data_IF_172420063870
#
_entry.id   IF_172420063870
#
_cell.length_a   1.000
_cell.length_b   1.000
_cell.length_c   1.000
_cell.angle_alpha   90.00
_cell.angle_beta   90.00
_cell.angle_gamma   90.00
#
_symmetry.space_group_name_H-M   'P 1'
#
loop_
_entity.id
_entity.type
_entity.pdbx_description
1 polymer ?
#
# COMPACT_ATOMS: atom_id res chain seq x y z
N UNK A 1 -17.94 -1.24 17.84
CA UNK A 1 -17.22 -1.86 17.01
C UNK A 1 -15.81 -3.06 16.82
N UNK A 2 -15.38 -3.43 15.91
CA UNK A 2 -15.46 -5.08 15.85
C UNK A 2 -13.88 -4.73 16.56
N UNK A 3 -13.11 -3.94 16.22
CA UNK A 3 -11.96 -4.29 17.01
C UNK A 3 -11.58 -4.14 18.02
N UNK A 4 -12.75 -3.17 18.47
CA UNK A 4 -12.73 -3.06 20.45
C UNK A 4 -12.94 -4.16 20.93
N UNK A 5 -13.77 -4.88 20.00
CA UNK A 5 -14.49 -6.00 20.62
C UNK A 5 -13.34 -7.06 20.68
N UNK A 6 -12.36 -7.50 19.43
CA UNK A 6 -11.17 -7.98 19.49
C UNK A 6 -10.24 -8.13 20.69
N UNK A 7 -10.16 -6.36 20.76
CA UNK A 7 -8.98 -6.01 21.64
C UNK A 7 -9.36 -6.38 23.00
N UNK A 8 -10.91 -6.49 23.79
CA UNK A 8 -11.16 -6.84 24.72
C UNK A 8 -10.31 -8.39 24.76
N UNK A 9 -10.80 -9.33 24.05
CA UNK A 9 -10.44 -10.89 23.87
C UNK A 9 -8.99 -10.96 23.90
N UNK A 10 -8.34 -9.88 23.40
CA UNK A 10 -6.53 -10.31 23.76
C UNK A 10 -6.35 -10.11 24.73
N UNK A 11 -7.20 -8.95 25.56
CA UNK A 11 -6.49 -8.67 26.92
C UNK A 11 -7.13 -9.37 27.88
N UNK A 12 -7.90 -9.77 27.47
CA UNK A 12 -8.62 -11.10 28.83
C UNK A 12 -7.76 -12.34 28.37
N UNK A 13 -6.91 -12.39 26.98
CA UNK A 13 -5.78 -13.65 26.96
C UNK A 13 -6.75 -15.07 26.14
N UNK A 14 -8.13 -14.44 25.89
CA UNK A 14 -8.65 -15.53 24.84
C UNK A 14 -8.43 -16.15 23.58
N UNK A 15 -7.98 -17.47 23.60
CA UNK A 15 -7.65 -18.31 22.59
C UNK A 15 -8.85 -18.11 21.45
N UNK A 16 -8.61 -17.93 20.03
CA UNK A 16 -7.81 -17.58 19.40
C UNK A 16 -7.35 -16.40 19.34
N UNK A 17 -7.72 -14.94 19.78
CA UNK A 17 -7.88 -14.15 19.00
C UNK A 17 -6.78 -13.41 19.80
N UNK A 18 -5.97 -14.12 21.07
CA UNK A 18 -4.38 -13.42 21.53
C UNK A 18 -3.77 -14.26 20.80
N UNK A 19 -3.25 -15.70 20.44
CA UNK A 19 -2.33 -16.64 19.32
C UNK A 19 -2.49 -15.28 18.16
N UNK A 20 -3.45 -14.88 17.54
CA UNK A 20 -3.21 -14.18 16.44
C UNK A 20 -2.87 -12.42 16.26
N UNK A 21 -2.84 -12.01 17.60
CA UNK A 21 -2.55 -11.01 17.63
C UNK A 21 -1.49 -11.11 17.94
N UNK A 22 -0.54 -12.17 18.75
CA UNK A 22 1.20 -11.96 19.02
C UNK A 22 1.43 -12.79 17.46
N UNK A 23 1.17 -13.29 17.06
CA UNK A 23 1.51 -13.35 15.51
C UNK A 23 1.42 -12.36 14.46
N UNK A 24 0.53 -11.27 14.88
CA UNK A 24 0.01 -10.22 13.79
C UNK A 24 1.04 -9.15 14.08
N UNK A 25 1.30 -9.21 15.28
CA UNK A 25 2.33 -7.92 15.86
C UNK A 25 3.74 -8.05 16.03
N UNK A 26 3.81 -9.72 15.95
CA UNK A 26 5.50 -10.17 15.27
C UNK A 26 5.86 -9.57 14.15
N UNK A 27 4.37 -9.82 13.10
CA UNK A 27 4.85 -9.85 11.29
C UNK A 27 4.80 -7.95 11.55
N UNK A 28 4.20 -7.17 12.22
CA UNK A 28 4.31 -5.94 11.99
C UNK A 28 5.50 -5.24 12.26
N UNK A 29 6.04 -5.84 13.37
CA UNK A 29 7.35 -5.88 14.49
C UNK A 29 8.66 -5.88 12.68
N UNK A 30 8.47 -7.00 12.10
CA UNK A 30 8.97 -7.81 10.81
C UNK A 30 9.12 -6.45 9.67
N UNK A 31 7.87 -5.77 9.49
CA UNK A 31 7.47 -5.11 8.73
C UNK A 31 8.32 -4.11 9.03
N UNK A 32 8.91 -3.11 10.42
CA UNK A 32 9.08 -1.65 10.59
C UNK A 32 11.16 -2.18 10.20
N UNK A 33 11.36 -3.40 9.91
CA UNK A 33 12.73 -3.22 8.86
C UNK A 33 12.55 -3.33 6.82
N UNK A 34 11.17 -3.66 6.56
CA UNK A 34 10.90 -3.41 5.19
C UNK A 34 11.24 -2.24 4.25
N UNK A 35 12.13 -2.64 3.03
CA UNK A 35 12.50 -1.68 2.34
C UNK A 35 11.56 -0.90 1.35
N UNK A 36 11.24 0.32 1.34
CA UNK A 36 9.86 0.83 0.50
C UNK A 36 10.44 0.24 -0.76
N UNK A 37 9.49 0.07 -1.78
CA UNK A 37 9.75 -0.88 -3.26
C UNK A 37 8.82 0.51 -3.89
N UNK A 38 8.80 0.57 -5.48
CA UNK A 38 7.87 0.74 -6.13
C UNK A 38 7.97 0.27 -7.77
N UNK A 39 7.35 0.60 -8.71
CA UNK A 39 7.54 0.58 -10.22
C UNK A 39 8.97 0.90 -10.38
N UNK A 40 9.70 1.84 -9.98
CA UNK A 40 10.83 2.63 -10.26
C UNK A 40 11.92 1.95 -10.08
N UNK A 41 11.63 0.95 -8.84
CA UNK A 41 12.79 0.07 -8.06
C UNK A 41 13.49 -0.83 -8.58
N UNK A 42 12.96 -2.11 -9.16
CA UNK A 42 13.35 -3.33 -9.63
C UNK A 42 13.82 -3.24 -11.38
N UNK A 43 13.60 -1.65 -11.75
CA UNK A 43 13.55 -1.87 -12.97
C UNK A 43 12.58 -1.56 -14.34
N UNK A 44 12.09 -0.88 -15.42
CA UNK A 44 11.23 -1.02 -16.61
C UNK A 44 11.81 -1.87 -17.59
N UNK A 45 10.91 -2.57 -18.50
CA UNK A 45 11.54 -3.05 -19.46
C UNK A 45 11.42 -2.12 -20.81
N UNK A 46 12.40 -1.84 -21.55
CA UNK A 46 13.00 -0.44 -22.41
C UNK A 46 11.49 -0.20 -22.77
N UNK A 47 11.60 1.07 -22.73
CA UNK A 47 10.94 1.91 -23.73
C UNK A 47 9.39 1.84 -23.05
N UNK A 48 9.01 1.30 -21.42
CA UNK A 48 7.97 1.66 -20.43
C UNK A 48 8.34 2.73 -19.75
N UNK A 49 7.65 3.55 -19.41
CA UNK A 49 7.58 4.54 -18.60
C UNK A 49 7.45 4.14 -17.40
N UNK A 50 8.67 4.37 -16.61
CA UNK A 50 9.49 3.29 -15.56
C UNK A 50 7.78 3.59 -14.28
N UNK A 51 7.37 4.65 -13.75
CA UNK A 51 6.20 4.97 -13.52
C UNK A 51 4.51 4.40 -14.07
N UNK A 52 4.99 3.73 -14.89
CA UNK A 52 3.71 2.59 -15.12
C UNK A 52 4.04 1.25 -14.64
N UNK A 53 3.23 0.85 -13.56
CA UNK A 53 2.66 -0.65 -13.71
C UNK A 53 2.59 -1.50 -14.98
N UNK A 54 4.28 -2.56 -15.16
CA UNK A 54 4.63 -2.82 -16.32
C UNK A 54 4.35 -4.72 -15.94
N UNK A 55 4.10 -5.29 -16.76
CA UNK A 55 3.55 -7.01 -16.84
C UNK A 55 5.10 -7.68 -17.74
N UNK A 56 6.30 -7.19 -17.39
CA UNK A 56 7.11 -8.06 -18.34
C UNK A 56 7.29 -9.77 -17.20
N UNK A 57 8.34 -10.58 -18.15
CA UNK A 57 7.95 -11.92 -17.75
C UNK A 57 8.19 -12.39 -16.23
N UNK A 58 9.06 -11.52 -15.67
CA UNK A 58 9.60 -11.65 -14.57
C UNK A 58 8.34 -10.78 -13.51
N UNK A 59 7.45 -10.21 -13.70
CA UNK A 59 6.81 -9.68 -12.80
C UNK A 59 6.89 -8.20 -11.59
N UNK A 60 8.38 -8.11 -11.80
CA UNK A 60 8.71 -7.17 -10.54
C UNK A 60 7.45 -6.17 -10.03
N UNK A 61 7.40 -5.44 -10.69
CA UNK A 61 5.96 -4.36 -9.79
C UNK A 61 4.76 -5.29 -9.57
N UNK A 62 4.38 -6.35 -10.20
CA UNK A 62 3.51 -7.37 -9.12
C UNK A 62 3.99 -7.80 -7.75
N UNK A 63 5.14 -8.21 -7.61
CA UNK A 63 5.64 -8.73 -6.64
C UNK A 63 6.18 -7.61 -5.76
N UNK A 64 6.42 -6.46 -6.21
CA UNK A 64 6.76 -5.28 -5.24
C UNK A 64 5.33 -4.96 -4.76
N UNK A 65 4.24 -4.61 -5.26
CA UNK A 65 2.87 -4.13 -4.75
C UNK A 65 2.45 -5.42 -4.00
N UNK A 66 2.56 -6.94 -4.07
CA UNK A 66 1.85 -7.67 -3.14
C UNK A 66 2.39 -7.72 -1.78
N UNK A 67 4.31 -7.29 -1.95
CA UNK A 67 4.87 -7.29 -0.61
C UNK A 67 4.56 -6.12 -0.06
N UNK A 68 4.83 -4.92 -0.69
CA UNK A 68 4.27 -3.51 0.25
C UNK A 68 2.51 -3.33 0.32
N UNK A 69 1.52 -4.00 -0.18
CA UNK A 69 0.77 -4.33 0.55
C UNK A 69 0.66 -5.01 1.65
N UNK A 70 1.23 -6.16 1.91
CA UNK A 70 1.02 -6.91 3.02
C UNK A 70 2.15 -6.17 3.91
N UNK A 71 2.70 -5.99 3.71
CA UNK A 71 3.84 -5.09 4.91
C UNK A 71 2.92 -3.39 5.25
N UNK A 72 2.24 -3.05 4.80
CA UNK A 72 1.43 -1.80 5.15
C UNK A 72 0.27 -2.04 5.95
N UNK A 73 -0.79 -3.81 5.25
CA UNK A 73 -1.85 -4.01 6.17
C UNK A 73 -0.94 -4.10 7.47
N UNK A 74 0.09 -4.88 7.62
CA UNK A 74 0.72 -5.64 9.12
C UNK A 74 0.95 -4.33 9.76
N UNK A 75 1.48 -3.50 9.02
CA UNK A 75 1.55 -2.37 9.94
C UNK A 75 0.36 -1.64 10.50
N UNK A 76 -0.47 -1.31 9.61
CA UNK A 76 -1.52 -0.81 9.71
C UNK A 76 -2.38 -1.32 10.95
N UNK A 77 -2.64 -2.70 10.68
CA UNK A 77 -3.14 -3.50 12.03
C UNK A 77 -2.40 -3.27 13.21
N UNK A 78 -1.03 -3.10 13.27
CA UNK A 78 -0.39 -3.24 14.13
C UNK A 78 -0.28 -1.84 14.90
N UNK A 79 -0.82 -0.77 14.08
CA UNK A 79 -1.13 0.65 14.44
C UNK A 79 -2.85 0.30 15.03
N UNK A 80 -3.58 -0.04 14.21
CA UNK A 80 -5.03 -0.01 14.81
C UNK A 80 -4.95 -0.77 16.22
N UNK A 81 -4.11 -2.28 16.18
CA UNK A 81 -4.21 -2.61 17.50
C UNK A 81 -3.77 -2.13 18.83
N UNK A 82 -2.34 -1.32 19.10
CA UNK A 82 -1.40 -1.08 19.90
C UNK A 82 -1.45 0.14 19.58
N UNK A 83 -2.26 1.27 19.39
CA UNK A 83 -2.03 3.05 19.03
C UNK A 83 -0.79 3.39 18.78
N UNK A 84 0.45 2.30 18.64
CA UNK A 84 2.04 2.89 18.57
C UNK A 84 2.34 3.62 16.85
N UNK A 85 2.87 4.83 17.09
CA UNK A 85 2.88 5.46 15.67
C UNK A 85 3.75 5.22 15.42
N UNK A 86 4.62 4.06 16.09
CA UNK A 86 6.14 3.68 14.97
C UNK A 86 5.36 2.85 13.86
N UNK A 87 4.80 2.21 14.18
CA UNK A 87 3.98 0.98 12.78
C UNK A 87 2.96 2.34 12.04
N UNK A 88 2.63 3.34 12.17
CA UNK A 88 1.60 4.03 11.26
C UNK A 88 2.77 5.13 10.23
N UNK A 89 3.87 5.08 11.02
CA UNK A 89 4.85 6.00 10.62
C UNK A 89 5.72 4.91 9.59
N UNK A 90 6.03 4.10 9.48
CA UNK A 90 6.37 2.88 8.72
C UNK A 90 5.39 3.16 7.50
N UNK A 91 4.33 2.81 7.58
CA UNK A 91 3.00 2.23 6.42
C UNK A 91 3.19 3.59 6.15
N UNK A 92 3.07 4.88 6.63
CA UNK A 92 3.28 6.08 5.72
C UNK A 92 4.13 6.15 4.51
N UNK A 93 5.44 5.85 5.45
CA UNK A 93 6.40 5.52 4.53
C UNK A 93 6.74 5.09 3.52
N UNK A 94 6.20 3.61 3.40
CA UNK A 94 5.69 2.97 2.33
C UNK A 94 4.69 3.20 1.47
N UNK A 95 3.70 3.50 1.92
CA UNK A 95 2.61 4.06 0.93
C UNK A 95 2.93 5.27 0.47
N UNK A 96 3.94 6.48 0.84
CA UNK A 96 4.50 7.79 -0.05
C UNK A 96 5.27 7.43 -1.10
N UNK A 97 6.08 6.63 -0.58
CA UNK A 97 7.18 5.75 -1.92
C UNK A 97 6.37 5.27 -2.55
N UNK A 98 5.28 4.63 -2.84
CA UNK A 98 4.52 3.87 -3.77
C UNK A 98 3.45 4.66 -4.35
N UNK A 99 2.26 5.52 -3.82
CA UNK A 99 1.48 6.34 -4.45
C UNK A 99 2.05 8.20 -4.40
N UNK A 100 2.58 8.49 -3.64
CA UNK A 100 2.71 10.15 -3.55
C UNK A 100 4.24 10.74 -4.16
N UNK A 101 4.97 10.22 -3.50
CA UNK A 101 6.63 10.85 -3.84
C UNK A 101 6.74 10.86 -5.12
N UNK A 102 6.75 12.01 -5.89
CA UNK A 102 6.92 12.34 -7.27
C UNK A 102 8.33 11.40 -8.41
N UNK A 103 9.08 11.17 -7.45
CA UNK A 103 10.19 10.49 -7.41
C UNK A 103 10.10 8.58 -8.14
N UNK A 104 9.01 8.12 -7.18
CA UNK A 104 9.10 6.48 -7.36
C UNK A 104 7.50 6.05 -7.38
N UNK A 105 6.34 7.25 -7.24
CA UNK A 105 4.99 7.03 -7.60
C UNK A 105 4.59 5.73 -8.72
N UNK A 106 3.61 5.34 -8.31
CA UNK A 106 3.01 4.42 -9.78
C UNK A 106 1.89 5.66 -10.34
N UNK A 107 1.97 5.61 -11.27
CA UNK A 107 0.62 6.55 -11.99
C UNK A 107 -0.51 5.94 -11.66
N UNK A 108 -1.17 6.83 -11.69
CA UNK A 108 -2.83 5.89 -11.09
C UNK A 108 -3.91 5.50 -12.52
N UNK A 109 -3.25 4.25 -12.85
CA UNK A 109 -3.84 3.86 -13.68
C UNK A 109 -4.26 2.36 -13.68
N UNK A 110 -5.57 2.03 -14.17
CA UNK A 110 -6.34 0.92 -13.76
C UNK A 110 -5.81 -0.35 -14.68
N UNK A 111 -4.77 0.13 -15.55
CA UNK A 111 -4.44 -0.34 -16.64
C UNK A 111 -2.49 -0.62 -16.53
N UNK A 112 -1.83 -1.60 -16.90
CA UNK A 112 -0.67 -1.54 -16.96
C UNK A 112 -0.76 -0.86 -18.04
N UNK A 113 0.98 -0.55 -18.38
CA UNK A 113 1.54 -0.55 -19.70
C UNK A 113 1.30 -0.79 -20.73
N UNK A 114 0.60 -0.04 -21.84
CA UNK A 114 0.51 -1.07 -23.21
C UNK A 114 -1.11 -1.65 -23.48
N UNK A 115 -1.88 -1.77 -22.04
CA UNK A 115 -3.07 -2.07 -21.87
C UNK A 115 -4.04 -1.54 -22.60
N UNK A 116 -4.90 -1.57 -22.87
CA UNK A 116 -6.57 -1.03 -23.19
C UNK A 116 -7.36 -1.84 -22.26
N UNK A 117 -6.86 -2.54 -21.35
CA UNK A 117 -8.38 -3.49 -20.21
C UNK A 117 -7.60 -2.89 -19.14
N UNK A 118 -8.58 -3.33 -18.01
CA UNK A 118 -8.19 -3.18 -16.85
C UNK A 118 -7.78 -4.43 -16.09
N UNK A 119 -6.20 -4.38 -15.51
CA UNK A 119 -5.42 -4.97 -14.92
C UNK A 119 -6.03 -5.86 -13.70
N UNK A 120 -5.76 -7.41 -13.99
CA UNK A 120 -6.22 -8.04 -13.37
C UNK A 120 -5.90 -8.00 -12.17
N UNK A 121 -4.04 -8.31 -12.48
CA UNK A 121 -2.84 -7.92 -11.50
C UNK A 121 -3.00 -6.61 -10.24
N UNK A 122 -3.24 -5.40 -11.04
CA UNK A 122 -3.58 -4.10 -10.42
C UNK A 122 -5.19 -3.87 -9.49
N UNK A 123 -5.98 -5.06 -9.75
CA UNK A 123 -7.23 -5.41 -9.29
C UNK A 123 -7.04 -6.32 -7.67
N UNK A 124 -5.95 -6.73 -7.80
CA UNK A 124 -5.56 -7.75 -6.64
C UNK A 124 -4.82 -7.37 -6.14
N UNK A 125 -3.47 -6.60 -6.01
CA UNK A 125 -2.42 -5.99 -5.02
C UNK A 125 -2.79 -4.73 -4.78
N UNK A 126 -3.37 -3.83 -5.65
CA UNK A 126 -3.79 -2.57 -5.07
C UNK A 126 -4.76 -2.35 -3.88
N UNK A 127 -5.60 -3.01 -3.79
CA UNK A 127 -6.79 -2.85 -2.84
C UNK A 127 -6.01 -2.74 -0.82
N UNK A 128 -5.00 -4.26 -1.29
CA UNK A 128 -4.66 -4.33 0.09
C UNK A 128 -3.90 -2.47 0.17
N UNK A 129 -3.00 -2.81 -0.28
CA UNK A 129 -2.28 -1.22 0.07
C UNK A 129 -2.86 0.05 0.47
N UNK A 130 -4.36 0.05 -0.66
CA UNK A 130 -5.45 1.11 0.09
C UNK A 130 -5.97 0.66 1.08
N UNK A 131 -6.40 -0.29 1.75
CA UNK A 131 -6.92 -0.79 3.16
C UNK A 131 -5.94 -0.72 4.24
N UNK A 132 -4.63 -0.82 4.00
CA UNK A 132 -3.82 -0.78 5.05
C UNK A 132 -3.40 1.07 5.56
N UNK A 133 -3.54 1.98 4.09
CA UNK A 133 -3.55 3.23 3.81
C UNK A 133 -4.96 3.99 4.89
N UNK A 134 -5.78 3.12 5.31
CA UNK A 134 -7.29 3.20 5.75
C UNK A 134 -7.00 3.28 6.94
N UNK A 135 -6.51 2.45 7.42
CA UNK A 135 -5.89 1.86 9.18
C UNK A 135 -4.91 2.52 9.35
N UNK A 136 -4.38 3.43 9.23
CA UNK A 136 -3.33 4.31 9.38
C UNK A 136 -4.17 6.24 9.19
N UNK A 137 -5.13 5.58 8.74
CA UNK A 137 -5.58 7.49 8.09
C UNK A 137 -5.36 8.42 9.28
N UNK A 138 -5.93 8.24 10.60
CA UNK A 138 -6.41 9.40 11.59
C UNK A 138 -4.71 9.44 12.14
N UNK A 139 -3.55 8.54 11.79
CA UNK A 139 -1.90 8.86 12.60
C UNK A 139 -2.04 10.37 11.98
N UNK A 140 -1.11 11.16 13.05
CA UNK A 140 -0.80 12.88 12.43
C UNK A 140 0.82 12.51 11.80
N UNK A 141 1.05 11.55 11.82
CA UNK A 141 2.53 11.02 10.96
C UNK A 141 2.36 11.36 9.62
N UNK A 142 0.78 11.81 8.54
CA UNK A 142 1.21 11.86 7.62
C UNK A 142 2.06 13.74 7.33
N UNK A 143 1.68 14.20 8.38
CA UNK A 143 2.76 15.51 8.12
C UNK A 143 4.19 15.20 8.33
N UNK A 144 4.45 14.26 8.33
CA UNK A 144 6.26 13.69 8.34
C UNK A 144 6.68 13.63 6.55
N UNK A 145 6.13 13.21 6.06
CA UNK A 145 6.24 12.79 4.74
C UNK A 145 5.61 14.30 3.59
N UNK A 146 6.14 14.64 2.35
CA UNK A 146 5.59 15.56 1.49
C UNK A 146 4.41 15.50 0.66
N UNK A 147 3.66 14.40 0.66
CA UNK A 147 2.53 14.57 0.51
C UNK A 147 1.30 14.07 1.29
N UNK A 148 0.46 14.28 1.18
CA UNK A 148 -1.11 14.32 2.23
C UNK A 148 -1.99 12.97 1.76
N UNK A 149 -2.77 12.91 2.93
CA UNK A 149 -4.15 11.99 2.60
C UNK A 149 -4.69 12.70 1.06
N UNK A 150 -4.81 13.79 1.09
CA UNK A 150 -5.67 14.41 -0.16
C UNK A 150 -5.58 14.13 -1.73
N UNK A 151 -3.90 14.39 -1.19
CA UNK A 151 -3.30 13.60 -2.50
C UNK A 151 -3.34 12.06 -2.92
N UNK A 152 -3.39 11.25 -1.44
CA UNK A 152 -3.53 9.45 -1.73
C UNK A 152 -4.77 9.30 -2.12
N UNK A 153 -6.15 10.46 -1.50
CA UNK A 153 -7.61 10.06 -2.48
C UNK A 153 -7.27 10.42 -3.91
N UNK A 154 -6.86 11.30 -4.05
CA UNK A 154 -6.50 12.36 -5.46
C UNK A 154 -6.13 11.14 -6.44
N UNK A 155 -5.46 10.30 -6.07
CA UNK A 155 -4.63 9.00 -6.68
C UNK A 155 -5.53 7.87 -6.76
N UNK A 156 -6.30 7.73 -5.82
CA UNK A 156 -7.46 6.42 -6.34
C UNK A 156 -8.55 6.79 -7.02
N UNK A 157 -9.05 8.44 -6.80
CA UNK A 157 -9.78 8.92 -7.58
C UNK A 157 -9.50 8.83 -9.46
N UNK A 158 -8.35 8.92 -9.56
CA UNK A 158 -7.87 8.71 -10.81
C UNK A 158 -7.64 7.50 -11.43
N UNK A 159 -7.11 6.59 -10.22
CA UNK A 159 -7.18 4.96 -10.46
C UNK A 159 -8.48 4.42 -11.09
N UNK A 160 -9.49 4.73 -10.47
CA UNK A 160 -10.46 4.40 -10.47
C UNK A 160 -11.79 4.97 -11.74
N UNK A 161 -11.10 6.28 -12.63
CA UNK A 161 -11.34 6.66 -13.15
C UNK A 161 -11.09 6.05 -14.54
N UNK A 162 -12.21 5.39 -15.38
CA UNK A 162 -11.83 4.60 -16.47
C UNK A 162 -11.41 5.21 -17.79
N UNK A 163 -11.66 6.36 -17.48
CA UNK A 163 -10.87 7.38 -19.16
C UNK A 163 -9.63 7.82 -18.35
N UNK A 164 -8.84 7.48 -17.14
CA UNK A 164 -7.47 7.73 -17.28
C UNK A 164 -6.62 6.45 -17.70
N UNK A 165 -6.01 6.67 -18.72
CA UNK A 165 -5.29 6.22 -19.62
C UNK A 165 -5.91 6.43 -21.03
N UNK A 166 -6.63 6.96 -21.54
CA UNK A 166 -6.94 7.90 -22.81
C UNK A 166 -5.01 8.79 -22.87
N UNK A 167 -4.22 7.70 -23.32
CA UNK A 167 -2.85 8.81 -24.14
C UNK A 167 -3.59 9.81 -24.61
N UNK A 168 -4.02 10.87 -24.66
CA UNK A 168 -4.06 11.89 -25.52
C UNK A 168 -2.71 12.47 -26.20
N UNK A 169 -2.05 11.66 -26.75
CA UNK A 169 -1.05 12.11 -27.61
C UNK A 169 -1.07 13.17 -28.79
N UNK A 170 0.39 14.33 -28.79
CA UNK A 170 -0.27 15.01 -30.15
C UNK A 170 -0.79 14.61 -31.45
#
# INVERSE_FOLDING_TARGET
NEVVAIRERVEDGQDPWKTAYDAQIRDANRALAATPRSVVDDGSPAGVDEHRFATGEDRPDYRAAIEMGTWVRDLGIGYVFTGRERFASKAIRLLDHWFLDPETRMYPSGRNFGETYFSIELHITLPTLIYGAALVRDSPRWSTVGADREALRSWVETYLDRKSGVYVGP
#
